data_IF_712585000262
#
_entry.id   IF_712585000262
#
_cell.length_a   1.000
_cell.length_b   1.000
_cell.length_c   1.000
_cell.angle_alpha   90.00
_cell.angle_beta   90.00
_cell.angle_gamma   90.00
#
_symmetry.space_group_name_H-M   'P 1'
#
loop_
_entity.id
_entity.type
_entity.pdbx_description
1 polymer ?
#
# COMPACT_ATOMS: atom_id res chain seq x y z
N UNK A 1 17.38 1.69 -3.64
CA UNK A 1 16.76 1.15 -2.50
C UNK A 1 15.63 1.38 -2.79
N UNK A 2 13.79 1.12 -3.08
CA UNK A 2 12.62 1.55 -2.91
C UNK A 2 11.91 0.81 -2.13
N UNK A 3 10.46 1.46 -1.72
CA UNK A 3 9.47 0.28 -1.00
C UNK A 3 8.74 0.65 -2.07
N UNK A 4 7.52 -0.81 -2.52
CA UNK A 4 6.47 -0.96 -3.21
C UNK A 4 5.55 -1.11 -2.27
N UNK A 5 4.59 -0.44 -2.22
CA UNK A 5 2.86 -0.76 -1.26
C UNK A 5 2.24 -1.55 -2.54
N UNK A 6 1.42 -3.07 -2.36
CA UNK A 6 0.87 -3.70 -3.25
C UNK A 6 -0.29 -3.49 -2.85
N UNK A 7 -1.90 -3.17 -3.41
CA UNK A 7 -3.06 -3.20 -2.55
C UNK A 7 -3.05 -4.38 -3.16
N UNK A 8 -4.15 -4.92 -2.32
CA UNK A 8 -4.86 -6.40 -2.60
C UNK A 8 -6.18 -5.83 -3.41
N UNK A 9 -6.53 -4.94 -4.89
CA UNK A 9 -7.04 -4.80 -5.53
C UNK A 9 -6.60 -4.74 -7.25
N UNK A 10 -7.28 -4.98 -7.93
CA UNK A 10 -6.89 -5.04 -9.37
C UNK A 10 -6.82 -3.64 -10.40
N UNK A 11 -6.59 -2.91 -10.91
CA UNK A 11 -6.03 -1.87 -11.57
C UNK A 11 -7.69 -2.30 -12.70
N UNK A 12 -8.91 -2.10 -11.98
CA UNK A 12 -10.00 -1.46 -13.22
C UNK A 12 -9.14 -0.23 -13.55
N UNK A 13 -9.24 -0.45 -15.01
CA UNK A 13 -9.15 0.33 -16.14
C UNK A 13 -10.34 1.03 -16.57
N UNK A 14 -10.19 1.94 -15.20
CA UNK A 14 -11.85 2.79 -15.35
C UNK A 14 -10.76 4.34 -15.70
N UNK A 15 -10.97 4.88 -16.76
CA UNK A 15 -11.29 6.16 -16.94
C UNK A 15 -10.94 7.08 -15.69
N UNK A 16 -10.12 7.69 -16.16
CA UNK A 16 -9.99 9.11 -15.39
C UNK A 16 -11.72 9.85 -15.72
N UNK A 17 -12.15 10.32 -14.82
CA UNK A 17 -13.72 10.68 -14.48
C UNK A 17 -14.42 10.06 -14.25
N UNK A 18 -15.49 10.17 -13.16
CA UNK A 18 -16.70 9.24 -13.38
C UNK A 18 -16.67 8.25 -12.07
N UNK A 19 -16.06 8.47 -10.35
CA UNK A 19 -16.84 7.81 -9.48
C UNK A 19 -17.12 8.23 -8.66
N UNK A 20 -16.71 9.39 -8.34
CA UNK A 20 -16.73 10.40 -6.91
C UNK A 20 -18.21 10.25 -6.17
N UNK A 21 -19.42 9.20 -6.44
CA UNK A 21 -20.67 9.68 -6.40
C UNK A 21 -21.00 8.37 -5.85
N UNK A 22 -21.39 7.72 -6.87
CA UNK A 22 -22.18 6.64 -7.04
C UNK A 22 -21.53 4.75 -6.81
N UNK A 23 -21.03 4.60 -6.46
CA UNK A 23 -20.39 3.13 -5.73
C UNK A 23 -20.44 3.18 -4.29
N UNK A 24 -21.89 3.64 -3.59
CA UNK A 24 -22.55 2.80 -3.09
C UNK A 24 -22.85 0.99 -3.79
N UNK A 25 -21.89 0.32 -4.13
CA UNK A 25 -22.21 -0.94 -4.39
C UNK A 25 -20.92 -1.52 -4.11
N UNK A 26 -21.45 -2.82 -3.03
CA UNK A 26 -20.77 -3.78 -2.24
C UNK A 26 -19.50 -3.19 -1.34
N UNK A 27 -19.84 -3.09 0.49
CA UNK A 27 -19.26 -2.77 1.50
C UNK A 27 -17.85 -4.31 1.39
N UNK A 28 -18.77 -5.67 0.81
CA UNK A 28 -17.63 -6.46 1.03
C UNK A 28 -16.64 -7.10 -0.26
N UNK A 29 -16.59 -5.78 -1.08
CA UNK A 29 -15.54 -6.14 -2.08
C UNK A 29 -14.23 -5.37 -2.13
N UNK A 30 -14.53 -4.52 -0.84
CA UNK A 30 -12.93 -3.82 -0.14
C UNK A 30 -12.06 -4.65 0.95
N UNK A 31 -11.54 -5.71 1.00
CA UNK A 31 -10.76 -6.66 2.11
C UNK A 31 -9.12 -6.15 1.30
N UNK A 32 -8.81 -5.05 1.95
CA UNK A 32 -7.89 -4.37 1.61
C UNK A 32 -7.05 -3.28 2.79
N UNK A 33 -6.63 -4.33 3.91
CA UNK A 33 -6.50 -3.41 5.10
C UNK A 33 -5.18 -2.81 4.86
N UNK A 34 -4.50 -2.45 3.88
CA UNK A 34 -3.68 -0.96 3.50
C UNK A 34 -4.50 -0.05 2.60
N UNK A 35 -5.43 -0.42 2.20
CA UNK A 35 -6.45 1.06 1.70
C UNK A 35 -6.63 1.63 2.77
N UNK A 36 -7.22 0.92 3.73
CA UNK A 36 -8.08 1.23 5.63
C UNK A 36 -7.28 2.10 5.90
N UNK A 37 -6.13 1.60 5.72
CA UNK A 37 -5.17 2.04 6.40
C UNK A 37 -4.34 3.56 6.16
N UNK A 38 -4.63 3.79 4.73
CA UNK A 38 -3.68 4.45 4.09
C UNK A 38 -4.74 5.82 3.94
N UNK A 39 -5.91 5.68 3.48
CA UNK A 39 -7.01 6.57 3.19
C UNK A 39 -8.09 6.43 4.03
N UNK A 40 -8.42 7.80 4.62
CA UNK A 40 -9.79 8.10 5.30
C UNK A 40 -11.12 8.35 4.80
N UNK A 41 -11.42 8.38 5.63
CA UNK A 41 -13.15 8.34 4.81
C UNK A 41 -13.17 9.39 3.50
N UNK A 42 -12.62 9.84 3.06
CA UNK A 42 -12.43 11.35 1.80
C UNK A 42 -11.35 11.26 0.85
N UNK A 43 -10.36 11.48 1.68
CA UNK A 43 -8.79 11.54 1.39
C UNK A 43 -7.82 10.73 1.82
N UNK A 44 -6.51 10.65 1.16
CA UNK A 44 -5.46 10.26 1.90
C UNK A 44 -4.41 10.72 3.27
N UNK A 45 -4.74 10.36 4.05
CA UNK A 45 -4.20 10.66 5.57
C UNK A 45 -3.38 11.63 5.40
N UNK A 46 -3.27 12.73 5.77
CA UNK A 46 -2.32 13.75 5.87
C UNK A 46 -0.40 13.17 6.33
N UNK A 47 -0.91 12.69 7.56
CA UNK A 47 0.16 11.89 7.87
C UNK A 47 0.96 10.85 7.43
N UNK A 48 0.14 10.19 6.63
CA UNK A 48 0.75 9.17 5.06
C UNK A 48 1.85 9.63 4.34
N UNK A 49 1.11 10.89 3.90
CA UNK A 49 1.64 11.51 2.69
C UNK A 49 3.07 12.20 3.28
N UNK A 50 2.71 13.20 4.42
CA UNK A 50 4.03 13.35 5.03
C UNK A 50 4.99 12.17 5.35
N UNK A 51 4.49 11.42 5.93
CA UNK A 51 5.92 9.98 6.40
C UNK A 51 6.42 9.68 4.84
N UNK A 52 5.42 9.38 3.90
CA UNK A 52 6.43 8.90 2.69
C UNK A 52 7.23 9.80 2.10
N UNK A 53 7.07 10.97 2.06
CA UNK A 53 8.37 12.52 1.82
C UNK A 53 9.15 12.49 2.77
N UNK A 54 8.91 11.98 4.23
CA UNK A 54 9.98 11.93 5.28
C UNK A 54 10.96 10.71 5.13
N UNK A 55 10.56 9.72 4.52
CA UNK A 55 11.40 8.80 4.72
C UNK A 55 12.53 8.71 3.73
N UNK A 56 12.75 9.52 2.90
CA UNK A 56 14.13 9.64 1.79
C UNK A 56 14.20 8.68 0.89
N UNK A 57 13.24 7.60 0.89
CA UNK A 57 13.37 6.72 -0.49
C UNK A 57 12.33 6.77 -1.23
N UNK A 58 12.74 6.44 -2.27
CA UNK A 58 11.47 6.10 -3.49
C UNK A 58 10.15 5.26 -2.93
N UNK A 59 9.20 5.51 -2.89
CA UNK A 59 8.22 4.67 -2.72
C UNK A 59 7.16 4.63 -4.47
N UNK A 60 6.70 3.49 -4.12
CA UNK A 60 6.03 3.11 -5.62
C UNK A 60 4.56 2.47 -5.41
N UNK A 61 3.52 2.96 -5.42
CA UNK A 61 2.22 1.93 -5.33
C UNK A 61 1.59 1.39 -6.18
N UNK A 62 1.56 0.22 -6.21
CA UNK A 62 0.39 -1.11 -7.38
C UNK A 62 -0.40 -1.16 -6.90
N UNK A 63 -1.30 -1.63 -7.69
CA UNK A 63 -2.34 -2.97 -7.55
C UNK A 63 -1.60 -4.18 -7.56
N UNK A 64 -2.53 -5.16 -7.82
CA UNK A 64 -1.73 -6.40 -7.30
C UNK A 64 -1.72 -6.86 -9.18
N UNK A 65 -2.47 -6.55 -10.07
CA UNK A 65 -2.41 -7.05 -11.34
C UNK A 65 -0.82 -6.37 -11.71
N UNK A 66 -1.03 -4.71 -11.29
CA UNK A 66 0.05 -4.18 -12.28
C UNK A 66 1.42 -4.58 -11.73
N UNK A 67 1.33 -5.04 -10.47
CA UNK A 67 2.84 -5.86 -9.69
C UNK A 67 2.96 -7.18 -10.54
N UNK A 68 1.77 -8.06 -10.54
CA UNK A 68 2.14 -9.23 -11.15
C UNK A 68 2.35 -9.04 -12.56
N UNK A 69 1.85 -7.67 -13.71
CA UNK A 69 2.18 -7.88 -14.68
C UNK A 69 3.58 -6.75 -15.03
N UNK A 70 3.83 -6.24 -13.94
CA UNK A 70 5.41 -5.57 -14.15
C UNK A 70 6.60 -6.62 -13.61
N UNK A 71 6.49 -7.11 -12.52
CA UNK A 71 7.30 -8.27 -12.34
C UNK A 71 7.60 -9.65 -12.63
N UNK A 72 6.37 -10.21 -12.74
CA UNK A 72 5.88 -11.37 -13.34
C UNK A 72 6.11 -12.72 -12.19
N UNK A 73 5.67 -11.97 -10.92
CA UNK A 73 6.04 -12.38 -9.63
C UNK A 73 4.48 -12.50 -8.91
N UNK A 74 4.12 -13.46 -8.11
CA UNK A 74 2.98 -13.59 -7.54
C UNK A 74 2.88 -13.42 -5.72
N UNK A 75 2.70 -12.48 -5.13
CA UNK A 75 2.49 -13.02 -3.76
C UNK A 75 1.09 -12.99 -2.92
N UNK A 76 1.11 -13.30 -1.74
CA UNK A 76 -0.37 -13.07 -1.17
C UNK A 76 -0.21 -11.17 -0.57
N UNK A 77 -1.59 -10.67 -0.82
CA UNK A 77 -1.43 -9.08 -1.35
C UNK A 77 -2.51 -9.22 0.42
N UNK A 78 -3.24 -7.55 0.53
CA UNK A 78 -2.12 -6.97 0.27
C UNK A 78 -0.44 -6.75 1.21
N UNK A 79 0.64 -6.40 0.60
CA UNK A 79 2.06 -6.38 1.05
C UNK A 79 2.86 -5.27 0.35
N UNK A 80 3.94 -5.07 1.14
CA UNK A 80 4.60 -3.81 1.75
C UNK A 80 6.19 -4.72 0.83
N UNK A 81 7.06 -4.32 -0.06
CA UNK A 81 7.98 -4.61 -0.54
C UNK A 81 9.37 -3.53 -0.43
N UNK A 82 10.81 -4.36 -0.39
CA UNK A 82 11.64 -3.72 -0.16
C UNK A 82 12.63 -3.95 -1.17
N UNK A 83 12.45 -3.09 -2.68
CA UNK A 83 13.30 -3.77 -3.90
C UNK A 83 14.73 -3.01 -3.36
N UNK A 84 15.80 -3.75 -3.44
CA UNK A 84 17.11 -3.42 -3.58
C UNK A 84 17.36 -3.76 -4.95
N UNK A 85 19.02 -4.82 -5.28
CA UNK A 85 18.81 -6.28 -5.99
C UNK A 85 17.46 -7.04 -6.10
N UNK A 86 17.27 -7.59 -4.87
CA UNK A 86 15.79 -8.26 -4.74
C UNK A 86 15.05 -7.50 -4.43
N UNK A 87 13.85 -8.43 -4.12
CA UNK A 87 13.14 -8.28 -3.65
C UNK A 87 12.74 -8.72 -2.39
N UNK A 88 12.51 -8.44 -0.85
CA UNK A 88 12.16 -8.61 0.09
C UNK A 88 10.92 -7.98 0.94
N UNK A 89 10.09 -9.24 1.68
CA UNK A 89 9.27 -8.64 1.90
C UNK A 89 9.06 -8.50 3.25
N UNK A 90 8.77 -6.85 3.59
CA UNK A 90 8.67 -5.79 4.02
C UNK A 90 7.85 -5.66 5.45
N UNK A 91 6.70 -6.08 4.72
CA UNK A 91 5.12 -6.84 5.73
C UNK A 91 4.32 -7.49 4.77
N UNK A 92 4.10 -8.53 5.60
CA UNK A 92 3.06 -9.74 4.75
C UNK A 92 1.28 -9.15 5.37
N UNK A 93 0.78 -9.49 4.27
CA UNK A 93 -1.08 -9.34 4.34
C UNK A 93 -1.14 -9.65 5.66
N UNK A 94 -0.49 -10.84 6.36
CA UNK A 94 -0.92 -11.10 7.60
C UNK A 94 -0.60 -10.19 8.55
N UNK A 95 0.52 -9.33 8.68
CA UNK A 95 1.22 -8.70 9.38
C UNK A 95 0.32 -7.41 9.30
N UNK A 96 -0.05 -6.72 7.61
CA UNK A 96 -0.84 -5.71 7.60
C UNK A 96 -2.28 -5.52 7.87
N UNK A 97 -2.62 -6.69 7.98
CA UNK A 97 -4.32 -7.01 8.46
C UNK A 97 -4.25 -6.88 10.32
N UNK A 98 -3.33 -7.45 11.13
CA UNK A 98 -3.21 -7.52 12.44
C UNK A 98 -2.85 -6.18 12.78
N UNK A 99 -2.82 -4.99 11.72
CA UNK A 99 -2.52 -3.70 12.30
C UNK A 99 -3.89 -2.82 12.68
N UNK A 100 -3.64 -1.85 13.68
CA UNK A 100 -4.88 -1.87 14.28
C UNK A 100 -5.63 -0.16 13.54
N UNK A 101 -4.10 0.62 13.07
CA UNK A 101 -4.32 1.71 12.50
C UNK A 101 -2.93 2.37 11.66
N UNK A 102 -3.03 3.65 11.23
CA UNK A 102 -2.20 4.30 10.51
C UNK A 102 -0.54 3.82 11.00
N UNK A 103 -0.46 4.99 12.58
CA UNK A 103 0.25 4.87 13.35
C UNK A 103 1.02 3.53 13.60
N UNK A 104 0.38 2.49 13.62
CA UNK A 104 1.39 1.16 13.65
C UNK A 104 1.65 0.82 12.46
N UNK A 105 0.89 0.89 11.30
CA UNK A 105 1.65 0.82 9.94
C UNK A 105 3.24 1.69 10.11
N UNK A 106 3.07 2.86 10.01
CA UNK A 106 3.95 3.82 9.97
C UNK A 106 5.36 3.13 11.15
N UNK A 107 4.92 2.61 12.09
CA UNK A 107 5.90 2.22 13.05
C UNK A 107 6.45 1.12 12.41
N UNK A 108 5.87 -0.27 12.29
CA UNK A 108 6.43 -1.05 11.15
C UNK A 108 7.13 -0.65 10.27
N UNK A 109 6.86 0.00 9.12
CA UNK A 109 8.01 0.39 7.92
C UNK A 109 8.77 1.28 8.41
N UNK A 110 8.74 1.88 9.62
CA UNK A 110 10.49 2.44 10.30
C UNK A 110 11.14 1.88 10.89
N UNK A 111 10.77 0.57 11.47
CA UNK A 111 11.11 -0.60 11.90
C UNK A 111 12.22 -1.13 11.08
N UNK A 112 11.72 -1.63 9.83
CA UNK A 112 12.73 -2.15 8.51
C UNK A 112 13.53 -1.22 7.79
N UNK A 113 13.10 -0.11 8.12
CA UNK A 113 14.12 1.08 7.18
C UNK A 113 15.66 1.26 8.42
N UNK A 114 16.72 0.97 7.55
CA UNK A 114 17.43 2.11 8.13
C UNK A 114 17.19 3.28 9.23
N UNK A 115 17.77 3.71 10.31
CA UNK A 115 17.43 4.88 11.30
C UNK A 115 18.68 6.03 10.30
N UNK A 116 17.87 7.13 9.68
CA UNK A 116 18.09 8.43 9.52
C UNK A 116 18.92 9.16 10.23
N UNK A 117 19.86 8.59 11.21
CA UNK A 117 20.41 9.56 12.55
C UNK A 117 20.75 11.23 11.56
#
# INVERSE_FOLDING_TARGET
MKLIFVYNTDSNPISSLIDLGHKILNPDTYDCSLCKLTHGPFTEIEAWKVFRKSIGVPVEFLHRDEFEKKYNQHFTYPLILKKNNTFDVLLSKKEIDDLADLDALIASVKQHLPANE
#
